data_IF_291659936222
#
_entry.id   IF_291659936222
#
_cell.length_a   1.000
_cell.length_b   1.000
_cell.length_c   1.000
_cell.angle_alpha   90.00
_cell.angle_beta   90.00
_cell.angle_gamma   90.00
#
_symmetry.space_group_name_H-M   'P 1'
#
loop_
_entity.id
_entity.type
_entity.pdbx_description
1 polymer ?
#
# COMPACT_ATOMS: atom_id res chain seq x y z
N UNK A 1 -2.22 -4.55 -27.27
CA UNK A 1 -2.21 -5.30 -25.44
C UNK A 1 -3.60 -5.13 -25.17
N UNK A 2 -3.75 -6.12 -24.64
CA UNK A 2 -5.60 -5.83 -24.27
C UNK A 2 -5.28 -5.79 -22.50
N UNK A 3 -5.50 -4.76 -21.79
CA UNK A 3 -5.28 -4.62 -20.84
C UNK A 3 -6.44 -5.56 -19.99
N UNK A 4 -5.97 -5.73 -19.12
CA UNK A 4 -6.98 -7.27 -18.39
C UNK A 4 -8.02 -5.76 -17.29
N UNK A 5 -8.75 -5.28 -17.85
CA UNK A 5 -9.70 -4.40 -17.18
C UNK A 5 -10.68 -5.01 -15.74
N UNK A 6 -10.60 -6.64 -15.99
CA UNK A 6 -10.92 -7.30 -14.66
C UNK A 6 -10.19 -7.13 -13.44
N UNK A 7 -9.05 -7.63 -13.68
CA UNK A 7 -8.02 -6.89 -13.35
C UNK A 7 -7.80 -5.88 -12.57
N UNK A 8 -7.93 -4.68 -13.49
CA UNK A 8 -7.27 -3.13 -12.96
C UNK A 8 -8.64 -3.25 -11.96
N UNK A 9 -9.70 -2.73 -12.52
CA UNK A 9 -11.20 -3.45 -11.68
C UNK A 9 -11.05 -3.65 -10.25
N UNK A 10 -10.80 -5.02 -10.14
CA UNK A 10 -9.82 -5.47 -8.67
C UNK A 10 -9.11 -4.58 -8.00
N UNK A 11 -8.14 -3.80 -8.74
CA UNK A 11 -7.13 -3.11 -7.88
C UNK A 11 -8.04 -2.30 -7.49
N UNK A 12 -8.15 -1.35 -8.34
CA UNK A 12 -8.96 0.09 -8.21
C UNK A 12 -10.11 -0.13 -6.48
N UNK A 13 -10.95 -1.26 -6.73
CA UNK A 13 -11.75 -1.74 -5.74
C UNK A 13 -11.11 -2.15 -4.50
N UNK A 14 -10.08 -3.07 -4.67
CA UNK A 14 -9.54 -3.49 -3.40
C UNK A 14 -8.68 -2.14 -2.73
N UNK A 15 -7.74 -1.28 -3.46
CA UNK A 15 -6.81 -0.39 -2.84
C UNK A 15 -8.36 0.41 -2.50
N UNK A 16 -9.14 0.97 -2.88
CA UNK A 16 -10.04 1.75 -1.87
C UNK A 16 -10.97 1.46 -0.79
N UNK A 17 -11.46 0.23 -0.82
CA UNK A 17 -11.36 -0.78 0.30
C UNK A 17 -9.93 -0.61 1.36
N UNK A 18 -9.04 -1.22 1.05
CA UNK A 18 -8.60 -0.61 1.93
C UNK A 18 -7.61 0.76 2.38
N UNK A 19 -7.79 1.57 1.51
CA UNK A 19 -7.51 2.89 2.12
C UNK A 19 -8.80 3.24 2.96
N UNK A 20 -9.63 3.36 2.89
CA UNK A 20 -11.16 3.66 3.56
C UNK A 20 -11.01 3.09 5.13
N UNK A 21 -10.82 1.85 5.03
CA UNK A 21 -11.02 1.33 6.03
C UNK A 21 -9.94 1.20 7.03
N UNK A 22 -8.50 1.38 6.49
CA UNK A 22 -7.47 1.66 7.33
C UNK A 22 -6.85 3.08 7.34
N UNK A 23 -7.22 3.67 6.32
CA UNK A 23 -7.03 5.22 6.45
C UNK A 23 -8.36 6.40 7.05
N UNK A 24 -9.50 5.78 6.68
CA UNK A 24 -10.56 6.72 6.85
C UNK A 24 -11.24 6.49 8.45
N UNK A 25 -10.84 5.22 8.73
CA UNK A 25 -11.58 5.20 10.13
C UNK A 25 -10.31 4.92 11.26
N UNK A 26 -8.61 5.88 11.19
CA UNK A 26 -7.60 5.47 11.45
C UNK A 26 -7.43 4.20 12.50
N UNK A 27 -7.45 3.36 11.32
CA UNK A 27 -7.34 2.02 11.84
C UNK A 27 -5.52 1.81 11.69
N UNK A 28 -4.85 1.19 13.22
CA UNK A 28 -3.57 0.77 12.86
C UNK A 28 -3.60 -1.17 12.37
N UNK A 29 -2.08 -1.21 11.52
CA UNK A 29 -1.84 -2.13 11.27
C UNK A 29 -2.15 -3.28 12.43
N UNK A 30 -3.17 -3.27 13.30
CA UNK A 30 -3.70 -4.44 13.96
C UNK A 30 -4.14 -5.62 13.70
N UNK A 31 -4.77 -6.52 14.48
CA UNK A 31 -5.41 -7.81 14.30
C UNK A 31 -6.37 -7.48 13.54
N UNK A 32 -7.31 -6.39 13.49
CA UNK A 32 -8.07 -5.89 13.03
C UNK A 32 -7.85 -5.49 11.40
N UNK A 33 -6.58 -4.56 11.01
CA UNK A 33 -6.65 -4.56 9.43
C UNK A 33 -5.88 -5.69 9.34
N UNK A 34 -5.40 -6.53 9.49
CA UNK A 34 -5.32 -8.22 9.01
C UNK A 34 -6.25 -8.61 8.91
N UNK A 35 -7.33 -8.61 9.32
CA UNK A 35 -8.67 -9.47 9.25
C UNK A 35 -9.40 -9.21 7.86
N UNK A 36 -9.52 -7.42 7.88
CA UNK A 36 -9.97 -6.84 6.58
C UNK A 36 -9.09 -6.51 5.46
N UNK A 37 -7.22 -6.94 5.61
CA UNK A 37 -6.87 -7.22 4.58
C UNK A 37 -7.14 -8.40 3.78
N UNK A 38 -7.19 -9.83 4.92
CA UNK A 38 -7.45 -11.01 4.21
C UNK A 38 -9.00 -10.92 3.44
N UNK A 39 -9.79 -10.44 4.18
CA UNK A 39 -11.22 -10.23 3.72
C UNK A 39 -11.45 -9.38 2.28
N UNK A 40 -10.18 -8.62 1.72
CA UNK A 40 -10.46 -7.63 0.66
C UNK A 40 -10.05 -8.59 -0.12
N UNK A 41 -8.71 -9.35 0.06
CA UNK A 41 -8.18 -10.43 -0.91
C UNK A 41 -9.02 -11.30 -1.70
N UNK A 42 -9.82 -12.00 -0.39
CA UNK A 42 -11.06 -13.04 -0.81
C UNK A 42 -11.80 -12.36 -2.05
N UNK A 43 -12.15 -10.93 -1.47
CA UNK A 43 -13.29 -10.38 -2.27
C UNK A 43 -13.12 -10.19 -3.82
N UNK A 44 -11.63 -9.69 -3.52
CA UNK A 44 -11.16 -8.81 -4.67
C UNK A 44 -9.92 -10.41 -5.37
N UNK A 45 -10.13 -11.56 -5.88
CA UNK A 45 -9.31 -12.38 -5.71
C UNK A 45 -8.65 -12.01 -6.99
N UNK A 46 -7.34 -12.25 -7.12
CA UNK A 46 -5.99 -11.72 -7.95
C UNK A 46 -5.56 -10.37 -7.71
N UNK A 47 -5.91 -9.82 -7.15
CA UNK A 47 -5.87 -8.30 -6.61
C UNK A 47 -4.63 -7.94 -5.92
N UNK A 48 -3.38 -7.27 -6.34
CA UNK A 48 -2.43 -7.13 -5.56
C UNK A 48 -2.73 -6.36 -3.94
N UNK A 49 -3.69 -5.39 -4.49
CA UNK A 49 -4.11 -4.27 -3.71
C UNK A 49 -3.41 -3.49 -2.99
N UNK A 50 -1.93 -3.99 -2.32
CA UNK A 50 -1.14 -2.77 -1.80
C UNK A 50 -0.14 -2.99 -2.71
N UNK A 51 0.85 -1.43 -2.80
CA UNK A 51 1.65 -1.37 -4.07
C UNK A 51 2.99 -2.35 -3.56
N UNK A 52 3.15 -2.37 -2.39
CA UNK A 52 4.45 -3.11 -2.02
C UNK A 52 4.95 -4.89 -2.36
N UNK A 53 3.41 -5.04 -3.07
CA UNK A 53 3.02 -6.64 -3.15
C UNK A 53 3.13 -6.99 -4.50
N UNK A 54 2.55 -5.35 -5.16
CA UNK A 54 2.85 -5.65 -6.36
C UNK A 54 3.93 -5.09 -7.39
N UNK A 55 5.17 -4.32 -6.05
CA UNK A 55 6.92 -4.29 -6.67
C UNK A 55 7.06 -5.48 -6.13
N UNK A 56 6.62 -6.77 -5.08
CA UNK A 56 7.43 -8.36 -5.04
C UNK A 56 6.73 -8.94 -5.97
N UNK A 57 5.81 -9.00 -6.62
CA UNK A 57 5.19 -9.00 -7.61
C UNK A 57 6.04 -9.25 -9.21
N UNK A 58 6.79 -7.68 -9.34
CA UNK A 58 7.42 -7.29 -10.22
C UNK A 58 8.89 -8.26 -10.21
N UNK A 59 9.42 -8.08 -8.92
CA UNK A 59 10.67 -8.31 -8.57
C UNK A 59 10.89 -10.43 -8.38
N UNK A 60 9.50 -10.83 -8.56
CA UNK A 60 9.91 -12.38 -8.41
C UNK A 60 9.04 -12.69 -9.96
N UNK A 61 9.01 -12.10 -10.85
CA UNK A 61 8.37 -12.18 -12.17
C UNK A 61 10.03 -12.41 -13.05
N UNK A 62 9.37 -12.59 -14.51
CA UNK A 62 10.78 -12.14 -15.40
C UNK A 62 11.09 -10.51 -15.56
N UNK A 63 11.86 -10.20 -15.18
CA UNK A 63 12.33 -8.58 -15.05
C UNK A 63 12.69 -8.37 -16.51
N UNK A 64 13.14 -9.12 -17.45
CA UNK A 64 13.56 -8.62 -18.89
C UNK A 64 11.75 -8.88 -19.40
N UNK A 65 10.76 -9.03 -18.61
CA UNK A 65 9.84 -8.95 -19.61
C UNK A 65 8.55 -7.49 -19.37
N UNK A 66 9.22 -6.67 -20.53
CA UNK A 66 8.30 -5.45 -20.42
C UNK A 66 6.96 -5.89 -20.31
N UNK A 67 6.15 -6.25 -21.54
CA UNK A 67 4.64 -6.57 -21.76
C UNK A 67 3.90 -7.26 -20.74
N UNK A 68 4.89 -8.31 -20.04
CA UNK A 68 4.13 -9.60 -19.23
C UNK A 68 4.49 -9.35 -17.90
N UNK A 69 5.34 -8.47 -17.40
CA UNK A 69 5.35 -8.48 -16.37
C UNK A 69 5.59 -6.53 -16.21
N UNK A 70 6.37 -6.04 -16.74
CA UNK A 70 6.42 -4.51 -16.12
C UNK A 70 5.22 -4.06 -16.11
N UNK A 71 4.93 -3.71 -17.54
CA UNK A 71 3.68 -3.31 -17.82
C UNK A 71 1.86 -3.13 -17.24
N UNK A 72 1.64 -4.82 -17.00
CA UNK A 72 0.74 -5.23 -16.21
C UNK A 72 0.43 -4.41 -14.92
N UNK A 73 1.93 -4.58 -14.15
CA UNK A 73 1.71 -4.63 -13.06
C UNK A 73 2.09 -2.86 -12.43
N UNK A 74 2.87 -2.30 -13.60
CA UNK A 74 2.46 -0.78 -13.70
C UNK A 74 1.71 -0.62 -13.58
N UNK A 75 0.57 -0.85 -14.33
CA UNK A 75 -0.84 -0.48 -14.39
C UNK A 75 -1.83 -0.49 -13.31
N UNK A 76 -1.30 -1.75 -12.73
CA UNK A 76 -1.63 -2.17 -11.43
C UNK A 76 -1.82 -1.23 -9.83
N UNK A 77 -0.17 -1.07 -10.30
CA UNK A 77 -0.19 0.43 -9.13
C UNK A 77 -0.58 2.10 -9.13
N UNK A 78 -0.55 2.36 -10.96
CA UNK A 78 -1.59 3.22 -10.89
C UNK A 78 -3.30 2.78 -10.72
N UNK A 79 -3.88 1.82 -10.74
CA UNK A 79 -5.07 1.26 -10.63
C UNK A 79 -5.37 1.90 -9.25
N UNK A 80 -4.41 1.17 -8.08
CA UNK A 80 -4.36 1.03 -6.94
C UNK A 80 -4.16 2.65 -6.17
N UNK A 81 -3.89 3.79 -7.03
CA UNK A 81 -3.57 5.02 -6.50
C UNK A 81 -4.77 5.59 -7.11
N UNK A 82 -5.69 5.08 -8.21
CA UNK A 82 -6.88 5.76 -8.49
C UNK A 82 -7.80 4.88 -7.21
N UNK A 83 -7.94 3.98 -6.64
CA UNK A 83 -8.45 3.47 -5.79
C UNK A 83 -8.55 3.94 -4.60
N UNK A 84 -7.19 4.28 -4.11
CA UNK A 84 -7.19 5.09 -2.55
C UNK A 84 -7.89 6.28 -2.48
N UNK A 85 -7.56 6.77 -4.15
CA UNK A 85 -7.67 8.60 -4.56
C UNK A 85 -9.15 8.48 -3.92
N UNK A 86 -10.17 7.36 -4.62
CA UNK A 86 -11.84 7.69 -4.42
C UNK A 86 -11.75 7.51 -2.84
N UNK A 87 -11.21 6.74 -2.31
CA UNK A 87 -11.55 6.56 -0.64
C UNK A 87 -11.06 7.73 0.16
N UNK A 88 -10.04 8.76 -0.37
CA UNK A 88 -10.13 10.07 0.39
C UNK A 88 -10.95 11.13 -0.39
N UNK A 89 -10.87 11.41 -1.21
CA UNK A 89 -12.18 11.99 -1.81
C UNK A 89 -13.19 11.76 -1.12
N UNK A 90 -13.82 10.27 -0.65
CA UNK A 90 -15.27 10.25 -0.35
C UNK A 90 -15.17 10.57 1.02
N UNK A 91 -13.74 10.26 2.25
CA UNK A 91 -13.76 10.65 3.59
C UNK A 91 -13.74 12.30 4.30
N UNK A 92 -12.65 12.77 2.83
CA UNK A 92 -12.73 14.21 2.73
C UNK A 92 -13.99 15.29 2.47
N UNK A 93 -15.27 14.65 1.92
CA UNK A 93 -16.51 14.95 1.37
C UNK A 93 -16.27 16.08 0.10
N UNK A 94 -15.31 15.28 -0.74
CA UNK A 94 -14.44 16.09 -1.98
C UNK A 94 -13.77 17.19 -1.65
N UNK A 95 -13.53 17.11 -0.70
CA UNK A 95 -13.00 18.47 -0.16
C UNK A 95 -13.47 19.96 0.67
N UNK A 96 -14.46 19.27 1.02
CA UNK A 96 -15.61 19.67 1.38
C UNK A 96 -15.16 19.90 3.73
N UNK A 97 -14.55 19.33 3.94
CA UNK A 97 -13.56 19.27 5.16
C UNK A 97 -12.43 19.61 5.05
N UNK A 98 -11.87 20.50 5.73
CA UNK A 98 -10.60 21.09 6.02
C UNK A 98 -9.56 19.56 6.10
N UNK A 99 -9.26 19.08 5.17
CA UNK A 99 -8.21 18.25 5.29
C UNK A 99 -7.03 18.91 4.63
N UNK A 100 -6.01 18.67 5.28
CA UNK A 100 -5.08 19.35 4.88
C UNK A 100 -4.48 18.18 4.11
N UNK A 101 -4.28 18.59 2.98
CA UNK A 101 -3.31 16.68 1.90
C UNK A 101 -2.14 17.22 2.38
N UNK A 102 -1.30 18.01 3.15
CA UNK A 102 -0.27 18.34 3.41
C UNK A 102 0.23 18.05 4.76
N UNK A 103 -1.11 17.14 5.70
CA UNK A 103 -0.74 16.55 6.85
C UNK A 103 -0.22 14.70 6.98
N UNK A 104 -0.44 14.35 5.37
CA UNK A 104 0.12 13.02 5.12
C UNK A 104 1.24 13.04 4.84
N UNK A 105 2.11 14.06 5.09
CA UNK A 105 3.43 13.62 3.91
C UNK A 105 4.74 14.02 4.42
N UNK A 106 5.84 13.72 5.47
CA UNK A 106 6.97 13.74 5.50
C UNK A 106 7.65 13.39 4.26
N UNK A 107 8.23 13.90 3.45
CA UNK A 107 9.15 13.99 2.99
C UNK A 107 9.95 13.00 2.98
N UNK A 108 10.22 11.75 1.62
CA UNK A 108 11.25 10.77 1.27
C UNK A 108 12.59 10.84 2.14
N UNK A 109 12.48 10.18 3.34
CA UNK A 109 14.19 9.71 3.98
C UNK A 109 14.24 8.75 3.35
N UNK A 110 15.75 8.83 2.69
CA UNK A 110 16.23 7.17 2.11
C UNK A 110 16.36 6.34 3.15
N UNK A 111 16.11 5.31 3.46
CA UNK A 111 16.72 4.33 4.41
C UNK A 111 18.07 4.45 4.66
N UNK A 112 18.76 4.50 5.95
CA UNK A 112 19.99 3.66 6.02
C UNK A 112 19.97 2.41 5.71
N UNK A 113 21.36 1.78 6.07
CA UNK A 113 21.85 0.72 5.41
C UNK A 113 20.41 -0.50 6.37
N UNK A 114 20.57 -0.42 7.16
CA UNK A 114 19.89 -0.95 8.40
C UNK A 114 18.46 -1.51 8.43
N UNK A 115 17.75 0.22 7.80
CA UNK A 115 16.55 0.04 7.67
C UNK A 115 16.23 -0.32 6.19
N UNK A 116 17.12 -0.74 5.14
CA UNK A 116 16.90 -1.29 3.76
C UNK A 116 17.16 -2.64 4.01
N UNK A 117 17.89 -3.04 4.95
CA UNK A 117 18.17 -4.76 5.50
C UNK A 117 17.18 -5.28 6.02
N UNK A 118 16.01 -4.24 6.95
CA UNK A 118 15.41 -4.78 7.77
C UNK A 118 13.80 -5.00 6.20
N UNK A 119 13.83 -4.22 5.84
CA UNK A 119 12.99 -4.00 4.69
C UNK A 119 12.70 -5.05 3.71
N UNK A 120 14.28 -5.93 3.20
CA UNK A 120 14.50 -7.12 2.29
C UNK A 120 14.27 -7.84 3.22
N UNK A 121 14.52 -7.92 4.79
CA UNK A 121 14.10 -9.19 5.60
C UNK A 121 12.85 -9.19 5.67
N UNK A 122 12.15 -8.02 5.61
CA UNK A 122 10.26 -7.95 5.65
C UNK A 122 9.91 -9.07 4.38
N UNK A 123 10.47 -8.18 3.39
CA UNK A 123 10.17 -8.82 2.13
C UNK A 123 9.75 -10.18 1.82
N UNK A 124 11.45 -10.83 2.15
CA UNK A 124 11.67 -12.24 2.39
C UNK A 124 10.53 -13.00 2.97
N UNK A 125 10.52 -12.74 4.68
CA UNK A 125 9.52 -13.23 5.41
C UNK A 125 7.56 -13.39 4.81
N UNK A 126 7.43 -12.12 3.90
CA UNK A 126 6.62 -12.00 4.22
C UNK A 126 6.27 -13.00 2.73
N UNK A 127 7.22 -12.73 1.77
CA UNK A 127 6.94 -13.20 0.61
C UNK A 127 6.62 -14.93 0.76
N UNK A 128 7.76 -15.17 1.59
CA UNK A 128 7.63 -16.99 1.68
C UNK A 128 6.14 -17.32 1.96
N UNK A 129 5.63 -16.86 3.46
CA UNK A 129 4.36 -17.13 4.01
C UNK A 129 3.22 -16.78 3.23
N UNK A 130 3.09 -15.88 2.23
CA UNK A 130 2.22 -15.34 1.40
C UNK A 130 2.14 -16.50 0.03
N UNK A 131 3.42 -17.11 -0.18
CA UNK A 131 3.14 -17.98 -1.13
C UNK A 131 3.10 -19.60 -1.22
N UNK A 132 3.63 -19.78 0.36
CA UNK A 132 3.67 -21.54 0.60
C UNK A 132 2.53 -21.80 1.12
N UNK A 133 2.08 -20.32 2.31
CA UNK A 133 0.41 -20.97 2.82
C UNK A 133 -0.69 -21.08 2.40
N UNK A 134 -1.17 -20.52 0.88
CA UNK A 134 -2.03 -20.42 -0.07
C UNK A 134 -3.25 -19.82 1.06
N UNK A 135 -3.21 -18.84 1.58
CA UNK A 135 -4.11 -18.38 2.43
C UNK A 135 -4.21 -16.86 2.33
N UNK A 136 -5.31 -16.40 2.39
CA UNK A 136 -5.27 -15.04 2.15
C UNK A 136 -5.86 -14.60 3.35
N UNK A 137 -6.04 -15.28 4.89
CA UNK A 137 -6.33 -15.20 6.44
C UNK A 137 -4.23 -15.02 6.62
N UNK A 138 -3.36 -16.13 6.58
CA UNK A 138 -2.08 -16.21 6.73
C UNK A 138 -1.46 -15.16 6.18
N UNK A 139 -1.59 -14.62 4.91
CA UNK A 139 -1.18 -13.08 4.18
C UNK A 139 -1.87 -12.29 4.63
N UNK A 140 -2.92 -12.15 5.07
CA UNK A 140 -3.24 -11.19 5.74
C UNK A 140 -2.64 -10.43 7.16
N UNK A 141 -2.58 -11.92 7.93
CA UNK A 141 -1.75 -11.65 9.19
C UNK A 141 0.30 -11.35 9.37
N UNK A 142 0.27 -11.90 8.02
CA UNK A 142 1.73 -11.65 7.32
C UNK A 142 2.13 -10.41 7.12
N UNK A 143 0.61 -9.69 6.57
CA UNK A 143 1.09 -7.98 6.48
C UNK A 143 0.90 -7.23 7.33
N UNK A 144 0.38 -7.83 8.97
CA UNK A 144 0.76 -6.83 9.87
C UNK A 144 2.26 -7.04 10.61
N UNK A 145 3.22 -7.92 10.54
CA UNK A 145 4.63 -8.27 10.46
C UNK A 145 5.39 -7.20 9.55
N UNK A 146 4.89 -7.19 8.36
CA UNK A 146 5.29 -6.55 6.81
C UNK A 146 5.31 -5.09 7.90
N UNK A 147 3.98 -4.45 7.79
CA UNK A 147 4.10 -3.45 7.90
C UNK A 147 4.52 -2.52 9.10
N UNK A 148 4.89 -3.39 10.56
CA UNK A 148 5.32 -3.10 12.09
C UNK A 148 7.18 -3.20 11.62
N UNK A 149 7.61 -4.06 10.77
CA UNK A 149 8.87 -4.44 9.77
C UNK A 149 9.64 -3.07 9.01
N UNK A 150 8.51 -3.03 8.30
CA UNK A 150 8.92 -1.19 7.40
C UNK A 150 9.30 -0.54 8.27
N UNK A 151 8.63 -0.50 9.28
CA UNK A 151 9.18 0.83 10.83
C UNK A 151 8.31 2.25 10.14
N UNK A 152 7.69 2.43 9.19
CA UNK A 152 6.94 3.39 8.07
C UNK A 152 5.48 3.78 9.39
N UNK A 153 6.12 4.68 10.28
CA UNK A 153 4.23 5.35 11.04
C UNK A 153 4.28 6.82 10.92
N UNK A 154 3.53 7.29 10.22
CA UNK A 154 3.30 8.99 9.78
C UNK A 154 1.93 8.74 10.86
N UNK A 155 2.15 9.96 11.33
CA UNK A 155 1.40 10.40 12.26
C UNK A 155 0.06 11.32 11.04
N UNK A 156 -0.66 11.07 11.17
CA UNK A 156 -2.02 11.75 9.83
C UNK A 156 -2.80 11.99 10.82
N UNK A 157 -3.43 13.90 10.48
CA UNK A 157 -4.57 13.66 11.11
C UNK A 157 -5.42 14.85 10.12
N UNK A 158 -6.40 13.92 10.35
CA UNK A 158 -7.91 14.62 9.07
C UNK A 158 -9.02 14.95 10.03
N UNK A 159 -10.26 15.76 9.41
CA UNK A 159 -11.51 15.98 9.56
C UNK A 159 -12.22 14.96 9.25
N UNK A 160 -13.33 14.62 9.87
CA UNK A 160 -14.38 13.15 9.79
C UNK A 160 -15.15 13.77 10.30
N UNK A 161 -15.47 15.13 10.13
CA UNK A 161 -17.14 15.21 10.38
C UNK A 161 -17.09 17.10 11.04
N UNK A 162 -18.21 17.02 11.39
CA UNK A 162 -18.39 18.28 12.09
C UNK A 162 -19.46 18.29 13.49
N UNK A 163 -19.01 18.76 14.26
CA UNK A 163 -19.87 18.68 15.19
C UNK A 163 -21.32 19.47 15.39
N UNK A 164 -21.54 19.28 16.57
CA UNK A 164 -23.24 20.50 16.60
C UNK A 164 -22.67 22.13 16.57
N UNK A 165 -22.12 22.00 17.15
CA UNK A 165 -21.21 23.68 16.88
C UNK A 165 -21.00 24.36 15.42
N UNK A 166 -20.68 23.18 14.55
CA UNK A 166 -20.17 23.23 12.94
C UNK A 166 -19.19 23.26 13.52
N UNK A 167 -18.40 23.37 14.45
CA UNK A 167 -16.57 22.72 14.29
C UNK A 167 -15.95 21.56 13.76
N UNK A 168 -14.95 21.52 12.71
CA UNK A 168 -14.69 20.41 12.43
C UNK A 168 -14.09 19.33 13.26
N UNK A 169 -14.13 17.74 13.31
CA UNK A 169 -14.43 17.13 14.30
C UNK A 169 -12.90 16.45 13.81
N UNK A 170 -12.03 16.56 14.34
CA UNK A 170 -10.30 15.64 14.04
C UNK A 170 -9.91 14.76 14.67
N UNK A 171 -10.20 13.84 13.87
CA UNK A 171 -8.85 12.57 14.04
C UNK A 171 -7.87 12.55 13.59
N UNK A 172 -7.34 11.60 14.87
CA UNK A 172 -5.59 11.52 14.52
C UNK A 172 -5.05 10.21 14.86
N UNK A 173 -4.13 9.61 14.00
CA UNK A 173 -3.57 8.60 14.45
C UNK A 173 -2.29 8.00 13.56
N UNK A 174 -1.73 7.13 13.89
CA UNK A 174 -0.46 6.71 13.77
C UNK A 174 -0.75 5.68 12.39
N UNK A 175 -0.41 5.50 11.29
CA UNK A 175 -0.31 4.66 10.15
C UNK A 175 1.04 4.33 9.42
N UNK A 176 1.42 3.20 9.29
CA UNK A 176 2.19 2.72 8.14
C UNK A 176 1.87 2.85 6.54
N UNK A 177 2.25 3.63 5.81
CA UNK A 177 2.44 3.53 4.25
C UNK A 177 3.17 3.85 3.72
N UNK A 178 3.41 2.96 2.61
CA UNK A 178 4.12 3.25 1.05
C UNK A 178 3.18 3.00 0.38
N UNK A 179 2.06 3.49 0.72
CA UNK A 179 0.57 2.99 -0.19
C UNK A 179 0.24 4.62 -1.23
N UNK A 180 -0.64 3.57 -1.57
CA UNK A 180 -1.59 4.51 -2.88
C UNK A 180 -2.37 5.51 -2.44
N UNK A 181 -2.37 5.67 -1.37
CA UNK A 181 -3.47 6.89 -0.81
C UNK A 181 -2.34 8.29 -0.18
N UNK A 182 -1.29 7.71 -0.56
CA UNK A 182 0.00 9.08 -0.44
C UNK A 182 0.30 9.61 -1.64
N UNK A 183 -0.02 9.26 -2.61
CA UNK A 183 0.02 9.50 -3.95
C UNK A 183 -1.17 10.02 -4.22
N UNK A 184 -2.14 9.61 -3.94
CA UNK A 184 -3.55 10.33 -4.31
C UNK A 184 -3.55 11.35 -3.67
N UNK A 185 -3.55 11.49 -2.14
CA UNK A 185 -3.04 12.64 -1.01
C UNK A 185 -2.34 13.83 -2.26
N UNK A 186 -1.46 13.82 -2.28
CA UNK A 186 -0.59 14.56 -3.27
C UNK A 186 -1.75 15.30 -4.64
N UNK A 187 -1.69 14.14 -5.01
CA UNK A 187 -2.64 14.53 -6.33
C UNK A 187 -3.56 15.34 -6.35
N UNK A 188 -4.73 15.06 -4.97
CA UNK A 188 -5.61 15.98 -4.83
C UNK A 188 -5.26 17.18 -3.88
N UNK A 189 -4.02 17.23 -3.38
CA UNK A 189 -3.15 18.38 -3.09
C UNK A 189 -2.61 19.56 -4.47
N UNK A 190 -2.02 20.51 -4.27
CA UNK A 190 -1.61 21.50 -5.14
C UNK A 190 -0.17 20.66 -6.12
N UNK A 191 0.12 19.28 -5.63
CA UNK A 191 1.28 18.47 -6.49
C UNK A 191 2.15 18.46 -5.23
N UNK A 192 1.89 18.72 -3.92
CA UNK A 192 3.13 19.15 -3.22
C UNK A 192 3.92 17.46 -2.79
N UNK A 193 4.90 17.48 -3.12
CA UNK A 193 6.04 15.96 -2.93
C UNK A 193 5.89 14.90 -3.61
N UNK A 194 4.82 15.21 -4.80
CA UNK A 194 4.82 14.03 -5.68
C UNK A 194 6.26 13.26 -6.01
N UNK A 195 7.07 13.88 -6.11
CA UNK A 195 8.85 13.14 -6.09
C UNK A 195 8.77 12.52 -5.31
N UNK A 196 8.74 12.88 -4.18
CA UNK A 196 9.23 12.05 -2.75
C UNK A 196 8.50 11.28 -2.93
N UNK A 197 7.44 11.25 -2.79
CA UNK A 197 6.05 10.60 -2.60
C UNK A 197 6.63 9.27 -3.57
N UNK A 198 6.92 9.18 -4.46
CA UNK A 198 6.97 8.57 -5.41
C UNK A 198 8.40 7.34 -5.58
N UNK A 199 9.33 8.20 -4.89
CA UNK A 199 10.49 7.78 -4.32
C UNK A 199 10.65 6.68 -3.17
N UNK A 200 9.86 7.16 -2.17
CA UNK A 200 9.20 6.54 -1.14
C UNK A 200 9.06 5.02 -1.44
N UNK A 201 7.34 5.32 -2.25
CA UNK A 201 6.97 4.48 -2.58
C UNK A 201 8.07 3.02 -3.57
N UNK A 202 8.68 3.44 -4.29
CA UNK A 202 9.70 3.01 -5.41
C UNK A 202 10.90 2.19 -4.57
N UNK A 203 11.18 3.01 -3.99
CA UNK A 203 12.15 2.17 -2.12
C UNK A 203 11.77 1.31 -1.93
N UNK A 204 10.80 1.38 -0.83
CA UNK A 204 10.24 0.91 -0.60
C UNK A 204 9.75 -0.81 -0.83
N UNK A 205 9.15 -0.16 -1.48
CA UNK A 205 8.63 -1.25 -2.49
C UNK A 205 9.63 -2.37 -3.36
N UNK A 206 10.88 -1.56 -3.80
CA UNK A 206 12.13 -2.51 -4.46
C UNK A 206 12.47 -2.75 -3.08
N UNK A 207 13.11 -2.80 -2.14
CA UNK A 207 13.62 -3.38 -0.77
C UNK A 207 12.83 -4.15 -0.81
N UNK A 208 11.56 -4.38 -0.20
CA UNK A 208 11.00 -5.71 0.02
C UNK A 208 10.92 -6.35 -0.69
N UNK A 209 10.30 -6.26 -2.42
CA UNK A 209 10.55 -6.85 -3.69
C UNK A 209 11.84 -7.51 -4.03
N UNK A 210 12.98 -7.18 -3.66
CA UNK A 210 14.06 -7.78 -4.02
C UNK A 210 14.87 -9.09 -2.86
N UNK A 211 13.81 -8.31 -1.29
CA UNK A 211 13.31 -9.51 -0.70
C UNK A 211 12.63 -10.56 -0.68
N UNK A 212 11.31 -10.53 -1.62
CA UNK A 212 10.70 -11.56 -1.94
C UNK A 212 11.39 -12.50 -3.39
N UNK A 213 12.31 -11.63 -4.15
CA UNK A 213 13.42 -12.35 -4.93
C UNK A 213 14.16 -13.50 -4.56
N UNK A 214 14.77 -12.89 -3.41
CA UNK A 214 15.61 -13.41 -2.26
C UNK A 214 15.02 -14.96 -1.85
N UNK A 215 13.73 -15.02 -1.45
CA UNK A 215 13.06 -15.98 -0.87
C UNK A 215 13.04 -17.24 -2.08
N UNK A 216 12.44 -16.63 -2.93
CA UNK A 216 12.56 -17.42 -4.31
C UNK A 216 13.75 -18.52 -4.72
N UNK A 217 14.47 -17.26 -5.05
CA UNK A 217 15.84 -17.75 -4.96
C UNK A 217 16.64 -18.72 -4.26
N UNK A 218 15.60 -18.48 -2.89
CA UNK A 218 16.35 -19.63 -1.68
C UNK A 218 15.70 -21.03 -1.75
N UNK A 219 14.65 -20.43 -2.16
CA UNK A 219 13.74 -22.25 -2.60
C UNK A 219 14.44 -23.03 -3.77
N UNK A 220 14.87 -22.19 -4.71
CA UNK A 220 15.10 -22.85 -6.10
C UNK A 220 16.60 -23.49 -5.38
N UNK A 221 17.23 -23.09 -4.68
CA UNK A 221 18.59 -23.46 -4.24
C UNK A 221 18.36 -24.78 -3.43
N UNK A 222 17.47 -24.20 -2.50
CA UNK A 222 17.62 -25.85 -1.52
C UNK A 222 16.35 -27.15 -2.27
N UNK A 223 15.32 -26.77 -2.94
CA UNK A 223 14.70 -28.25 -3.62
C UNK A 223 15.45 -28.31 -5.55
#
# INVERSE_FOLDING_TARGET
>A
MDMDMNAMKAEIGGAFAVAWLVIGIGMEWDLTAAVLMAAVWMAFSGAHVLPVITWMHIMTGDLGDTEGNWMPNGMRLLAQVVGAGLAIALLSEMGALDSPWETIQPGFEAPDAWGAITMIAAGAIFWTVHTRAESAWVSGFAVMALAGMMGMSYDWTMAVGVDAAGDAVMASGSSTTSGAGEMASSLFSSGHEIAQIAQAWIVDGLMCGIGALVAVKVDEAVN
#
